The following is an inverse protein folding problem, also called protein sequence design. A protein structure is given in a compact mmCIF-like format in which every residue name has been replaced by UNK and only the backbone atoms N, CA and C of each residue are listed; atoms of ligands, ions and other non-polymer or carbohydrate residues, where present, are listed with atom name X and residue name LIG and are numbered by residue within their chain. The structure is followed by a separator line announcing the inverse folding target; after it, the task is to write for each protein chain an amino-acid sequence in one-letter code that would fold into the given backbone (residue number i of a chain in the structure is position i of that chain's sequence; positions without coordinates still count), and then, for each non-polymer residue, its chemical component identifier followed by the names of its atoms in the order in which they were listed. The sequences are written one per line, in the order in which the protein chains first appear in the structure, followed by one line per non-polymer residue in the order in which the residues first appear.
data_IF_003684616258
#
_entry.id   IF_003684616258
#
_cell.length_a   1.000
_cell.length_b   1.000
_cell.length_c   1.000
_cell.angle_alpha   90.00
_cell.angle_beta   90.00
_cell.angle_gamma   90.00
#
_symmetry.space_group_name_H-M   'P 1'
#
loop_
_entity.id
_entity.type
_entity.pdbx_description
1 polymer ?
#
# COMPACT_ATOMS: atom_id res chain seq x y z
N UNK A 1 -4.58 31.57 17.46
CA UNK A 1 -4.97 30.55 16.88
C UNK A 1 -5.21 30.93 15.51
N UNK A 2 -4.26 30.42 14.47
CA UNK A 2 -4.94 30.92 12.82
C UNK A 2 -5.27 29.14 12.24
N UNK A 3 -6.79 29.65 11.86
CA UNK A 3 -7.38 28.71 11.38
C UNK A 3 -6.92 29.10 9.87
N UNK A 4 -6.42 27.94 9.09
CA UNK A 4 -6.62 27.42 7.61
C UNK A 4 -7.31 26.88 7.21
N UNK A 5 -7.79 27.23 6.18
CA UNK A 5 -8.71 26.40 5.07
C UNK A 5 -8.03 26.12 3.90
N UNK A 6 -8.09 25.13 3.62
CA UNK A 6 -8.16 24.22 2.58
C UNK A 6 -8.85 23.49 1.65
N UNK A 7 -9.41 24.11 0.59
CA UNK A 7 -9.98 23.46 -0.40
C UNK A 7 -9.21 22.82 -1.11
N UNK A 8 -9.98 21.37 -1.48
CA UNK A 8 -9.81 20.73 -2.55
C UNK A 8 -11.29 20.18 -3.14
N UNK A 9 -10.31 19.89 -4.25
CA UNK A 9 -11.88 19.34 -5.09
C UNK A 9 -10.92 17.98 -5.94
N UNK A 10 -11.90 16.47 -6.11
CA UNK A 10 -11.33 15.81 -6.92
C UNK A 10 -12.62 14.78 -7.68
N UNK A 11 -12.30 14.12 -8.57
CA UNK A 11 -13.18 13.18 -9.46
C UNK A 11 -12.40 11.97 -9.43
N UNK A 12 -13.29 11.12 -9.43
CA UNK A 12 -12.62 9.59 -9.29
C UNK A 12 -13.46 9.02 -10.40
N UNK A 13 -12.98 8.12 -11.29
CA UNK A 13 -13.47 7.34 -12.40
C UNK A 13 -12.86 5.72 -11.79
N UNK A 14 -13.70 4.52 -11.65
CA UNK A 14 -13.53 3.13 -11.85
C UNK A 14 -14.79 2.45 -12.72
N UNK A 15 -13.37 2.00 -13.21
CA UNK A 15 -14.08 0.95 -14.26
C UNK A 15 -13.95 -0.38 -14.55
N UNK A 16 -14.99 -1.53 -13.39
CA UNK A 16 -14.62 -2.84 -13.63
C UNK A 16 -15.62 -3.81 -14.72
N UNK A 17 -14.72 -4.05 -15.09
CA UNK A 17 -15.04 -5.44 -16.10
C UNK A 17 -14.59 -6.58 -15.73
N UNK A 18 -15.58 -7.54 -15.69
CA UNK A 18 -16.15 -8.79 -15.01
C UNK A 18 -16.09 -9.84 -16.11
N UNK A 19 -15.64 -10.47 -15.85
CA UNK A 19 -15.70 -12.31 -17.08
C UNK A 19 -15.66 -12.88 -16.58
N UNK A 20 -17.20 -13.74 -16.10
CA UNK A 20 -17.53 -14.91 -15.11
C UNK A 20 -17.95 -16.09 -15.78
N UNK A 21 -16.88 -17.23 -15.49
CA UNK A 21 -16.66 -18.46 -16.03
C UNK A 21 -17.33 -19.54 -15.08
N UNK A 22 -17.66 -20.98 -15.64
CA UNK A 22 -18.14 -22.09 -15.12
C UNK A 22 -17.33 -22.45 -13.80
N UNK A 23 -16.23 -22.16 -13.52
CA UNK A 23 -14.78 -22.53 -12.69
C UNK A 23 -14.66 -21.09 -12.02
N UNK A 24 -15.16 -19.73 -12.11
CA UNK A 24 -14.34 -18.77 -11.81
C UNK A 24 -14.85 -17.43 -12.42
N UNK A 25 -14.46 -16.16 -11.54
CA UNK A 25 -14.45 -15.54 -12.24
C UNK A 25 -13.20 -13.81 -12.35
N UNK A 26 -13.27 -13.32 -13.26
CA UNK A 26 -11.92 -12.15 -13.30
C UNK A 26 -12.61 -10.85 -13.28
N UNK A 27 -12.09 -10.47 -12.38
CA UNK A 27 -12.25 -8.56 -12.11
C UNK A 27 -10.98 -7.89 -12.66
N UNK A 28 -11.21 -7.01 -13.70
CA UNK A 28 -10.39 -5.81 -13.85
C UNK A 28 -10.85 -5.01 -13.21
N UNK A 29 -10.32 -4.08 -12.75
CA UNK A 29 -10.81 -2.40 -12.50
C UNK A 29 -9.39 -1.46 -12.72
N UNK A 30 -9.67 -0.95 -13.87
CA UNK A 30 -8.64 0.74 -13.91
C UNK A 30 -9.32 1.54 -12.96
N UNK A 31 -8.76 2.41 -12.00
CA UNK A 31 -9.00 3.47 -11.60
C UNK A 31 -8.17 4.81 -11.68
N UNK A 32 -9.05 6.10 -11.87
CA UNK A 32 -8.16 7.42 -12.21
C UNK A 32 -8.79 8.22 -11.31
N UNK A 33 -8.01 9.06 -10.29
CA UNK A 33 -8.46 10.09 -9.52
C UNK A 33 -7.80 11.39 -9.99
N UNK A 34 -8.59 12.17 -10.28
CA UNK A 34 -7.63 13.97 -10.00
C UNK A 34 -7.91 14.57 -9.02
N UNK A 35 -6.81 14.85 -8.25
CA UNK A 35 -6.99 15.84 -7.18
C UNK A 35 -6.60 17.25 -7.47
N UNK A 36 -7.10 17.96 -7.15
CA UNK A 36 -6.79 19.23 -6.97
C UNK A 36 -6.87 20.23 -5.55
N UNK A 37 -5.57 20.29 -5.35
CA UNK A 37 -5.56 21.29 -3.97
C UNK A 37 -4.72 22.97 -3.92
N UNK A 38 -5.22 23.09 -3.07
CA UNK A 38 -4.65 24.85 -3.38
C UNK A 38 -3.52 24.73 -3.32
N UNK A 39 -2.38 25.57 -3.34
CA UNK A 39 -0.86 25.99 -3.76
C UNK A 39 -0.35 26.64 -2.77
N UNK A 40 -0.95 27.18 -1.21
CA UNK A 40 -0.46 27.60 -0.26
C UNK A 40 0.72 27.35 0.45
N UNK A 41 1.63 27.83 0.22
CA UNK A 41 2.86 27.97 0.99
C UNK A 41 2.70 27.94 2.44
N UNK A 42 1.71 27.87 2.73
CA UNK A 42 1.44 28.42 4.40
C UNK A 42 2.46 27.36 5.55
N UNK A 43 3.54 27.61 6.00
CA UNK A 43 4.29 26.69 6.51
C UNK A 43 3.63 26.58 7.58
N UNK A 44 2.35 25.76 7.89
CA UNK A 44 2.18 25.57 9.66
C UNK A 44 3.72 24.05 9.99
N UNK A 45 4.20 24.41 10.88
CA UNK A 45 5.11 23.53 11.00
C UNK A 45 4.33 22.79 11.33
N UNK A 46 5.07 21.42 11.01
CA UNK A 46 4.07 20.07 10.64
C UNK A 46 5.15 19.40 11.64
N UNK A 47 4.32 19.49 13.03
CA UNK A 47 5.32 18.53 14.53
C UNK A 47 4.26 16.92 14.18
N UNK A 48 3.56 16.64 13.89
CA UNK A 48 3.05 15.13 13.47
C UNK A 48 3.87 14.57 12.38
N UNK A 49 3.77 15.22 11.27
CA UNK A 49 3.87 14.61 9.70
C UNK A 49 5.20 14.00 9.43
N UNK A 50 5.97 13.56 9.69
CA UNK A 50 7.23 13.36 9.80
C UNK A 50 7.51 12.50 8.53
N UNK A 51 6.59 11.20 8.39
CA UNK A 51 6.95 10.00 7.40
C UNK A 51 5.97 10.04 7.01
N UNK A 52 5.19 9.86 5.96
CA UNK A 52 3.88 9.58 5.54
C UNK A 52 4.27 7.84 4.42
N UNK A 53 3.80 7.07 5.10
CA UNK A 53 3.62 5.66 4.38
C UNK A 53 3.06 5.89 3.25
N UNK A 54 3.09 5.53 2.38
CA UNK A 54 3.29 4.94 1.10
C UNK A 54 2.58 3.68 0.69
N UNK A 55 0.90 3.33 0.49
CA UNK A 55 0.50 1.95 0.34
C UNK A 55 -0.60 1.58 -0.29
N UNK A 56 -1.58 0.62 -0.51
CA UNK A 56 -2.23 0.16 -1.41
C UNK A 56 -3.84 0.92 -0.53
N UNK A 57 -3.82 1.17 0.82
CA UNK A 57 -4.92 2.18 1.52
C UNK A 57 -5.07 3.58 1.25
N UNK A 58 -3.87 4.26 0.92
CA UNK A 58 -3.76 5.85 0.69
C UNK A 58 -3.46 6.31 -0.38
N UNK A 59 -3.10 5.16 -1.58
CA UNK A 59 -3.54 5.66 -3.04
C UNK A 59 -3.97 6.80 -3.26
N UNK A 60 -5.24 6.60 -3.08
CA UNK A 60 -6.93 7.37 -3.05
C UNK A 60 -6.79 8.49 -2.28
N UNK A 61 -6.14 8.33 -0.65
CA UNK A 61 -6.60 9.76 0.09
C UNK A 61 -6.31 10.68 -0.35
N UNK A 62 -6.74 11.87 0.27
CA UNK A 62 -6.75 13.14 -0.05
C UNK A 62 -5.37 13.74 0.07
N UNK A 63 -5.29 13.36 1.70
CA UNK A 63 -4.06 13.33 2.49
C UNK A 63 -3.24 12.50 2.91
N UNK A 64 -2.25 12.31 2.72
CA UNK A 64 -1.05 11.24 3.03
C UNK A 64 0.02 11.46 4.25
N UNK A 65 -0.47 12.44 4.60
CA UNK A 65 0.26 12.70 6.13
C UNK A 65 -0.45 12.26 7.38
N UNK A 66 -0.10 12.02 8.26
CA UNK A 66 -0.45 11.22 9.04
C UNK A 66 -1.00 12.03 10.31
N UNK A 67 -1.40 13.24 10.14
CA UNK A 67 -1.69 14.68 11.09
C UNK A 67 -2.78 15.13 10.40
N UNK A 68 -3.64 16.21 10.68
CA UNK A 68 -4.50 17.18 10.17
C UNK A 68 -3.73 18.47 9.65
N UNK A 69 -2.49 18.45 9.94
CA UNK A 69 -1.50 19.42 9.96
C UNK A 69 -0.77 19.85 8.54
N UNK A 70 -0.53 18.97 7.95
CA UNK A 70 -0.13 18.83 6.38
C UNK A 70 -1.34 17.92 5.42
N UNK A 71 -1.06 18.53 4.56
CA UNK A 71 -1.78 17.91 3.21
C UNK A 71 -1.21 18.24 1.75
N UNK A 72 -1.13 17.20 0.96
CA UNK A 72 -0.60 17.21 -0.12
C UNK A 72 -0.87 18.38 -1.20
N UNK A 73 -0.36 19.04 -1.63
CA UNK A 73 -0.46 20.22 -2.12
C UNK A 73 -0.12 20.03 -3.93
N UNK A 74 -1.35 21.11 -4.90
CA UNK A 74 -0.88 21.14 -5.80
C UNK A 74 -2.32 20.04 -6.35
N UNK A 75 -1.99 19.63 -7.76
CA UNK A 75 -2.12 18.32 -8.56
C UNK A 75 -1.91 17.76 -8.98
N UNK A 76 -2.97 16.31 -9.01
CA UNK A 76 -1.96 14.91 -9.10
C UNK A 76 -3.49 14.41 -9.87
N UNK A 77 -2.62 13.08 -10.57
CA UNK A 77 -3.11 12.09 -10.99
C UNK A 77 -3.08 10.87 -10.01
N UNK A 78 -4.00 9.60 -9.48
CA UNK A 78 -3.66 8.42 -8.80
C UNK A 78 -4.33 7.49 -9.72
N UNK A 79 -3.77 6.69 -10.29
CA UNK A 79 -3.78 5.66 -11.08
C UNK A 79 -3.31 4.16 -10.29
N UNK A 80 -4.62 3.31 -10.40
CA UNK A 80 -4.30 1.73 -9.93
C UNK A 80 -5.26 0.99 -11.44
N UNK A 81 -4.57 -0.50 -10.97
CA UNK A 81 -4.97 -0.86 -11.85
C UNK A 81 -5.25 -2.48 -10.76
N UNK A 82 -6.24 -2.65 -10.66
CA UNK A 82 -6.52 -4.06 -9.63
C UNK A 82 -6.79 -5.17 -10.67
N UNK A 83 -6.37 -6.41 -10.62
CA UNK A 83 -6.99 -7.32 -10.77
C UNK A 83 -7.20 -8.84 -9.59
N UNK A 84 -8.59 -9.50 -10.33
CA UNK A 84 -8.87 -10.36 -8.91
C UNK A 84 -9.58 -11.30 -9.65
N UNK A 85 -8.59 -12.60 -9.85
CA UNK A 85 -8.91 -14.12 -10.05
C UNK A 85 -9.53 -14.63 -8.59
N UNK A 86 -11.03 -15.41 -8.38
CA UNK A 86 -11.43 -16.05 -8.02
C UNK A 86 -11.99 -17.03 -8.24
N UNK A 87 -11.99 -18.53 -8.21
CA UNK A 87 -12.49 -19.78 -7.87
C UNK A 87 -13.09 -20.06 -7.35
N UNK A 88 -14.89 -19.76 -6.86
CA UNK A 88 -15.61 -20.18 -6.18
C UNK A 88 -15.33 -20.53 -5.03
N UNK A 89 -14.57 -19.61 -4.32
CA UNK A 89 -13.59 -19.32 -3.12
C UNK A 89 -13.06 -20.57 -2.53
N UNK A 90 -12.27 -21.48 -3.39
CA UNK A 90 -10.78 -22.09 -3.27
C UNK A 90 -9.99 -21.87 -3.71
N UNK A 91 -9.68 -20.55 -4.39
CA UNK A 91 -8.32 -20.15 -5.04
C UNK A 91 -9.13 -18.65 -5.14
N UNK A 92 -8.05 -18.02 -4.51
CA UNK A 92 -8.73 -16.19 -4.62
C UNK A 92 -7.15 -15.88 -5.22
N UNK A 93 -6.98 -15.31 -6.23
CA UNK A 93 -5.45 -14.58 -6.42
C UNK A 93 -5.64 -12.91 -6.96
N UNK A 94 -5.08 -12.23 -6.29
CA UNK A 94 -5.40 -10.55 -6.52
C UNK A 94 -3.90 -10.04 -6.98
N UNK A 95 -3.87 -8.57 -7.87
CA UNK A 95 -3.17 -7.63 -7.98
C UNK A 95 -3.49 -6.43 -8.06
N UNK A 96 -2.70 -5.75 -7.56
CA UNK A 96 -2.80 -4.15 -7.65
C UNK A 96 -1.24 -3.63 -8.29
N UNK A 97 -1.59 -2.97 -8.76
CA UNK A 97 -0.89 -1.65 -9.20
C UNK A 97 -1.18 -0.26 -9.39
N UNK A 98 -0.50 0.49 -8.23
CA UNK A 98 -0.34 1.70 -8.47
C UNK A 98 0.52 3.04 -8.32
N UNK A 99 0.62 4.21 -8.82
CA UNK A 99 1.20 5.07 -9.27
C UNK A 99 0.79 6.61 -9.35
N UNK A 100 1.54 7.38 -8.72
CA UNK A 100 0.59 9.03 -9.05
C UNK A 100 1.49 9.65 -10.03
N UNK A 101 0.68 10.85 -10.50
CA UNK A 101 1.78 12.00 -11.33
C UNK A 101 1.09 12.84 -10.89
N UNK A 102 1.79 14.00 -10.73
CA UNK A 102 1.89 15.32 -10.36
C UNK A 102 2.35 16.74 -11.36
N UNK A 103 1.45 17.41 -11.53
CA UNK A 103 2.01 18.43 -12.30
C UNK A 103 3.41 18.96 -11.97
N UNK A 104 3.50 19.10 -10.82
CA UNK A 104 5.11 19.99 -10.50
C UNK A 104 5.35 18.88 -9.06
N UNK A 105 6.80 19.01 -8.47
CA UNK A 105 7.33 18.53 -7.49
C UNK A 105 7.59 19.41 -6.45
N UNK A 106 6.54 19.32 -5.30
CA UNK A 106 6.32 20.55 -4.40
C UNK A 106 7.58 19.99 -3.38
N UNK A 107 8.16 19.04 -3.35
CA UNK A 107 9.10 18.96 -2.41
C UNK A 107 8.87 18.30 -0.77
N UNK A 108 7.55 17.60 -0.64
CA UNK A 108 6.86 17.41 0.14
C UNK A 108 7.40 16.12 1.04
N UNK A 109 7.70 15.34 -0.17
CA UNK A 109 8.24 14.10 0.41
C UNK A 109 9.59 13.61 0.24
N UNK A 110 9.95 12.80 1.30
CA UNK A 110 11.55 12.40 1.10
C UNK A 110 11.45 11.31 -0.08
N UNK A 111 12.92 10.62 -0.07
CA UNK A 111 12.90 9.62 -1.32
C UNK A 111 12.35 8.42 -1.35
N UNK A 112 12.67 7.95 0.37
CA UNK A 112 12.10 7.04 1.23
C UNK A 112 11.01 6.81 1.44
N UNK A 113 10.09 7.42 0.94
CA UNK A 113 8.47 7.45 0.58
C UNK A 113 7.76 6.72 0.09
N UNK A 114 8.97 6.73 -0.99
CA UNK A 114 8.33 6.59 -2.50
C UNK A 114 7.38 7.34 -3.02
N UNK A 115 7.36 8.55 -2.68
CA UNK A 115 6.56 9.75 -3.10
C UNK A 115 7.17 11.21 -3.55
N UNK A 116 8.33 11.12 -3.74
CA UNK A 116 9.19 11.86 -4.11
C UNK A 116 8.99 12.20 -5.15
N UNK A 117 9.30 13.72 -5.77
CA UNK A 117 9.10 14.10 -7.06
C UNK A 117 7.58 14.07 -7.75
N UNK A 118 7.98 14.46 -9.21
CA UNK A 118 6.62 14.39 -10.28
C UNK A 118 5.81 13.01 -9.75
N UNK A 119 6.56 12.26 -10.21
CA UNK A 119 6.37 10.76 -10.38
C UNK A 119 6.53 9.59 -8.60
N UNK A 120 5.52 9.05 -8.38
CA UNK A 120 5.82 8.55 -7.10
C UNK A 120 6.37 6.62 -7.36
N UNK A 121 7.04 6.28 -6.97
CA UNK A 121 7.18 4.72 -6.99
C UNK A 121 5.66 4.09 -7.53
N UNK A 122 6.23 2.91 -8.15
CA UNK A 122 5.09 2.39 -8.45
C UNK A 122 4.99 1.43 -7.07
N UNK A 123 3.87 1.39 -6.92
CA UNK A 123 3.04 0.50 -5.72
C UNK A 123 2.36 -1.07 -6.21
N UNK A 124 2.68 -1.75 -5.48
CA UNK A 124 2.69 -2.99 -5.83
C UNK A 124 1.64 -4.07 -4.55
N UNK A 125 0.90 -4.21 -4.53
CA UNK A 125 0.54 -5.31 -4.07
C UNK A 125 -0.49 -6.58 -4.64
N UNK A 126 0.30 -7.90 -4.24
CA UNK A 126 -0.50 -9.22 -4.25
C UNK A 126 -0.84 -10.36 -3.37
N UNK A 127 -2.07 -10.64 -3.63
CA UNK A 127 -2.69 -11.93 -2.72
C UNK A 127 -3.10 -13.22 -3.60
N UNK A 128 -2.60 -14.41 -2.53
CA UNK A 128 -2.99 -15.33 -2.69
C UNK A 128 -4.20 -15.89 -1.46
N UNK A 129 -4.65 -16.68 -2.06
CA UNK A 129 -5.48 -17.33 -1.20
C UNK A 129 -5.91 -18.94 -1.45
N UNK A 130 -5.75 -20.00 -0.94
CA UNK A 130 -6.13 -21.17 -1.05
C UNK A 130 -6.75 -21.82 -0.27
N UNK A 131 -8.32 -22.09 -0.54
CA UNK A 131 -8.93 -22.28 0.85
C UNK A 131 -9.03 -21.67 2.01
N UNK A 132 -8.72 -22.21 2.99
CA UNK A 132 -9.40 -21.07 4.20
C UNK A 132 -7.36 -21.81 5.24
N UNK A 133 -6.68 -22.41 4.50
CA UNK A 133 -5.53 -22.68 5.19
C UNK A 133 -4.37 -22.22 4.93
N UNK A 134 -4.54 -21.58 3.56
CA UNK A 134 -3.04 -20.77 2.78
C UNK A 134 -3.80 -18.98 2.47
N UNK A 135 -2.60 -18.89 3.05
CA UNK A 135 -2.53 -16.92 2.47
C UNK A 135 -1.28 -16.64 2.63
N UNK A 136 -0.96 -15.77 0.97
CA UNK A 136 -0.01 -15.00 1.04
C UNK A 136 0.04 -13.66 0.60
N UNK A 137 0.09 -12.66 0.76
CA UNK A 137 0.35 -11.05 0.43
C UNK A 137 1.99 -10.54 0.65
N UNK A 138 2.00 -10.03 -0.28
CA UNK A 138 3.19 -9.14 -0.72
C UNK A 138 3.03 -7.81 -0.95
N UNK A 139 3.52 -7.33 -0.58
CA UNK A 139 3.57 -5.60 -1.07
C UNK A 139 4.82 -4.97 -0.84
N UNK A 140 4.70 -3.94 -2.13
CA UNK A 140 6.63 -3.57 -2.64
C UNK A 140 5.97 -2.24 -3.01
N UNK A 141 7.23 -1.50 -3.15
CA UNK A 141 7.13 0.16 -3.43
C UNK A 141 8.42 -0.41 -4.63
N UNK A 142 8.41 0.05 -5.62
CA UNK A 142 9.50 -0.18 -6.68
C UNK A 142 9.96 1.21 -7.25
N UNK A 143 11.30 1.35 -7.63
CA UNK A 143 11.94 2.51 -8.30
C UNK A 143 11.34 2.29 -9.98
N UNK A 144 11.41 3.41 -10.38
CA UNK A 144 11.44 3.38 -12.20
C UNK A 144 11.87 2.46 -12.37
N UNK A 145 13.16 2.30 -11.93
CA UNK A 145 14.56 0.80 -12.45
C UNK A 145 14.04 -0.50 -11.84
N UNK A 146 12.86 -0.93 -11.22
CA UNK A 146 12.15 -1.91 -10.58
C UNK A 146 12.89 -1.77 -9.97
N UNK A 147 14.22 -1.17 -9.14
CA UNK A 147 14.76 -1.76 -7.49
C UNK A 147 13.75 -1.43 -6.42
N UNK A 148 13.74 -2.55 -5.25
CA UNK A 148 12.92 -2.26 -4.26
C UNK A 148 13.29 -1.21 -3.63
N UNK A 149 12.46 -0.40 -2.49
CA UNK A 149 12.87 0.30 -2.02
C UNK A 149 12.12 -0.24 -0.68
N UNK A 150 11.05 -0.62 -0.82
CA UNK A 150 10.32 -1.65 0.31
C UNK A 150 9.61 -2.77 -0.26
N UNK A 151 9.84 -3.74 0.90
CA UNK A 151 9.15 -5.43 0.51
C UNK A 151 8.00 -5.63 1.98
N UNK A 152 7.40 -6.01 1.92
CA UNK A 152 6.40 -6.92 3.08
C UNK A 152 5.94 -7.97 2.65
N UNK A 153 5.84 -9.14 2.89
CA UNK A 153 5.89 -10.51 2.51
C UNK A 153 4.78 -11.14 3.86
N UNK A 154 3.76 -11.60 4.05
CA UNK A 154 3.09 -11.72 5.39
C UNK A 154 2.51 -13.50 4.33
N UNK A 155 2.82 -14.64 4.97
CA UNK A 155 2.77 -15.66 4.85
C UNK A 155 1.45 -16.47 6.03
N UNK A 156 0.49 -16.94 5.72
CA UNK A 156 -0.54 -17.62 6.80
C UNK A 156 -0.74 -19.14 6.18
N UNK A 157 -0.50 -20.21 7.10
CA UNK A 157 -0.35 -21.67 6.83
C UNK A 157 -0.95 -22.69 7.85
N UNK A 158 -1.98 -23.05 7.27
CA UNK A 158 -2.61 -24.08 8.72
C UNK A 158 -2.86 -25.10 8.06
N UNK A 159 -2.20 -26.54 9.04
CA UNK A 159 -2.45 -27.58 8.32
C UNK A 159 -3.32 -28.15 10.08
N UNK A 160 -4.02 -29.14 9.65
CA UNK A 160 -4.72 -30.13 10.98
C UNK A 160 -5.05 -28.66 12.33
N UNK A 161 -4.09 -29.54 13.47
CA UNK A 161 -3.69 -28.46 14.82
C UNK A 161 -2.97 -27.82 14.56
N UNK A 162 -1.97 -27.13 13.23
CA UNK A 162 -0.55 -26.63 13.21
C UNK A 162 -1.04 -25.48 12.76
N UNK A 163 -0.80 -24.08 12.87
CA UNK A 163 -1.27 -23.00 12.36
C UNK A 163 0.55 -22.11 12.65
N UNK A 164 0.78 -21.88 11.29
CA UNK A 164 1.81 -20.48 11.47
C UNK A 164 1.45 -19.32 10.70
N UNK A 165 2.16 -18.27 10.93
CA UNK A 165 1.81 -16.84 10.50
C UNK A 165 3.88 -16.47 10.67
N UNK A 166 3.94 -16.00 9.37
CA UNK A 166 4.80 -15.10 9.27
C UNK A 166 5.06 -14.05 8.74
N UNK A 167 5.70 -12.96 9.07
CA UNK A 167 5.88 -11.43 8.63
C UNK A 167 7.51 -11.23 7.83
N UNK A 168 7.52 -10.97 6.83
CA UNK A 168 9.66 -10.68 6.67
C UNK A 168 8.94 -9.58 5.89
N UNK A 169 9.89 -8.32 6.27
CA UNK A 169 10.20 -6.69 6.23
C UNK A 169 11.97 -6.51 5.44
N UNK A 170 11.50 -5.95 4.61
CA UNK A 170 12.53 -5.17 4.08
C UNK A 170 12.42 -3.94 3.62
N UNK A 171 13.31 -3.08 4.05
CA UNK A 171 13.93 -1.37 3.49
C UNK A 171 14.81 -1.19 3.51
N UNK A 172 14.98 -0.60 1.98
CA UNK A 172 16.67 0.09 1.55
C UNK A 172 16.93 1.15 2.44
N UNK A 173 18.28 1.20 2.43
CA UNK A 173 18.68 1.91 3.24
C UNK A 173 18.29 3.61 3.21
N UNK A 174 18.36 4.54 4.07
CA UNK A 174 17.89 5.83 4.04
C UNK A 174 19.03 6.63 4.67
N UNK A 175 20.06 7.06 4.14
CA UNK A 175 21.18 8.47 5.00
C UNK A 175 20.38 9.65 5.67
N UNK A 176 19.19 9.88 5.03
CA UNK A 176 18.65 10.66 5.10
C UNK A 176 17.66 10.71 6.90
N UNK A 177 17.53 9.03 7.01
CA UNK A 177 17.07 8.65 8.29
C UNK A 177 18.10 8.33 9.09
N UNK A 178 19.31 8.59 8.67
CA UNK A 178 20.33 8.31 9.28
C UNK A 178 20.75 6.60 9.14
N UNK A 179 19.65 5.42 8.39
CA UNK A 179 19.80 4.69 8.03
C UNK A 179 20.89 4.33 7.13
N UNK A 180 21.61 4.37 7.47
CA UNK A 180 23.34 3.89 6.46
C UNK A 180 23.35 2.26 6.02
N UNK A 181 22.26 1.34 6.19
CA UNK A 181 22.01 0.04 5.93
C UNK A 181 20.70 -0.71 5.90
N UNK A 182 19.90 -1.43 4.66
CA UNK A 182 19.00 -1.73 4.82
C UNK A 182 18.70 -2.78 5.69
N UNK A 183 17.14 -2.35 6.39
CA UNK A 183 17.07 -3.13 7.44
C UNK A 183 16.07 -4.37 7.00
N UNK A 184 15.60 -5.45 7.45
CA UNK A 184 15.51 -7.17 7.20
C UNK A 184 14.65 -7.25 8.46
N UNK A 185 13.35 -7.84 9.00
CA UNK A 185 12.71 -8.24 10.23
C UNK A 185 12.59 -9.19 9.51
N UNK A 186 12.27 -10.57 10.61
CA UNK A 186 11.45 -12.05 10.04
C UNK A 186 10.56 -11.78 11.75
N UNK A 187 9.42 -12.16 11.35
CA UNK A 187 8.61 -12.56 12.51
C UNK A 187 7.98 -14.10 12.16
N UNK A 188 8.10 -14.43 13.42
CA UNK A 188 7.35 -16.09 12.78
C UNK A 188 6.31 -16.20 14.20
N UNK A 189 5.16 -16.71 13.88
CA UNK A 189 4.39 -17.56 15.51
C UNK A 189 4.07 -18.76 14.52
N UNK A 190 3.48 -19.34 15.73
CA UNK A 190 3.68 -21.11 15.23
C UNK A 190 2.81 -20.71 16.44
N UNK A 191 1.32 -21.81 16.36
CA UNK A 191 0.12 -22.35 17.46
C UNK A 191 0.57 -23.69 16.90
N UNK A 192 -0.04 -24.56 18.18
CA UNK A 192 -0.49 -26.29 17.86
C UNK A 192 -1.56 -26.40 18.94
N UNK A 193 -2.72 -26.69 18.48
CA UNK A 193 -4.05 -27.50 19.36
C UNK A 193 -3.87 -28.79 19.63
N UNK A 194 -3.46 -29.25 20.43
CA UNK A 194 -3.58 -30.67 20.86
C UNK A 194 -4.76 -31.17 21.07
N UNK A 195 -5.95 -30.51 21.48
CA UNK A 195 -7.50 -30.53 21.29
C UNK A 195 -8.48 -29.53 21.62
N UNK A 196 -9.48 -30.08 22.18
CA UNK A 196 -10.59 -28.66 21.29
C UNK A 196 -10.11 -27.74 22.81
N UNK A 197 -9.76 -28.14 23.89
CA UNK A 197 -9.27 -27.98 25.27
C UNK A 197 -7.79 -26.84 25.60
N UNK A 198 -6.67 -27.02 24.73
CA UNK A 198 -5.45 -26.67 24.70
C UNK A 198 -4.66 -26.25 23.83
N UNK A 199 -4.37 -24.64 23.64
CA UNK A 199 -3.53 -24.42 22.59
C UNK A 199 -1.98 -23.87 23.05
N UNK A 200 -1.07 -24.02 22.19
CA UNK A 200 0.00 -23.49 22.36
C UNK A 200 0.29 -22.77 21.31
N UNK A 201 0.97 -21.47 22.09
CA UNK A 201 0.69 -20.26 20.35
C UNK A 201 2.33 -19.59 20.70
#
# INVERSE_FOLDING_TARGET
STQDITPYGALELKWPVINKKNEGSHLIEPIAQVVVTNDNKNSVPNEDSLLPEFDETNLFEFGRFPGVDAYEEGQRLNLALNYTYDRLGKFKAGFKLGKILRTKDNQQFSSSTGLDGKSSDWLTSSQLNVGDNFGLINRALLQDDLSILRNELHLDWSYKSLSTASKYIWHQSDATLGQNKSISQLYLDAGYNFDTDWNIS
#
